data_IF_939388130439
#
_entry.id   IF_939388130439
#
_cell.length_a   1.000
_cell.length_b   1.000
_cell.length_c   1.000
_cell.angle_alpha   90.00
_cell.angle_beta   90.00
_cell.angle_gamma   90.00
#
_symmetry.space_group_name_H-M   'P 1'
#
loop_
_entity.id
_entity.type
_entity.pdbx_description
1 polymer ?
#
# COMPACT_ATOMS: atom_id res chain seq x y z
N UNK A 1 -16.74 -34.44 -19.89
CA UNK A 1 -15.56 -34.68 -19.25
C UNK A 1 -15.10 -33.39 -19.08
N UNK A 2 -15.77 -32.78 -18.29
CA UNK A 2 -15.55 -31.06 -17.89
C UNK A 2 -14.11 -30.71 -17.41
N UNK A 3 -12.91 -29.81 -17.75
CA UNK A 3 -12.45 -29.00 -17.02
C UNK A 3 -12.15 -29.18 -15.91
N UNK A 4 -10.99 -29.59 -15.94
CA UNK A 4 -10.19 -29.19 -13.82
C UNK A 4 -8.76 -29.17 -14.49
N UNK A 5 -8.50 -28.13 -14.62
CA UNK A 5 -6.94 -27.48 -15.00
C UNK A 5 -6.51 -26.25 -15.45
N UNK A 6 -7.85 -25.13 -15.12
CA UNK A 6 -7.49 -23.45 -15.06
C UNK A 6 -7.52 -22.92 -13.74
N UNK A 7 -7.09 -23.76 -12.72
CA UNK A 7 -6.88 -23.44 -11.18
C UNK A 7 -5.39 -22.92 -11.10
N UNK A 8 -4.22 -23.47 -11.79
CA UNK A 8 -2.90 -22.93 -11.38
C UNK A 8 -2.43 -21.77 -12.10
N UNK A 9 -2.99 -21.16 -13.29
CA UNK A 9 -2.78 -19.92 -14.03
C UNK A 9 -2.94 -18.66 -13.03
N UNK A 10 -4.03 -18.44 -12.26
CA UNK A 10 -4.44 -17.52 -11.43
C UNK A 10 -3.83 -17.26 -10.36
N UNK A 11 -2.78 -17.65 -9.95
CA UNK A 11 -2.30 -17.30 -8.83
C UNK A 11 -1.12 -16.87 -9.09
N UNK A 12 0.31 -17.64 -9.79
CA UNK A 12 1.01 -16.78 -10.69
C UNK A 12 1.23 -15.88 -11.73
N UNK A 13 -0.23 -15.02 -12.10
CA UNK A 13 -0.12 -14.07 -12.69
C UNK A 13 -0.13 -12.58 -12.04
N UNK A 14 -0.09 -12.53 -10.66
CA UNK A 14 -0.60 -11.62 -9.97
C UNK A 14 0.11 -11.38 -8.96
N UNK A 15 2.04 -11.31 -9.81
CA UNK A 15 3.32 -10.74 -9.24
C UNK A 15 3.80 -10.39 -10.26
N UNK A 16 3.25 -9.69 -11.64
CA UNK A 16 3.84 -9.14 -12.58
C UNK A 16 3.50 -7.51 -12.84
N UNK A 17 3.25 -6.85 -12.23
CA UNK A 17 2.93 -5.36 -12.47
C UNK A 17 2.91 -4.54 -11.48
N UNK A 18 3.94 -4.53 -10.93
CA UNK A 18 4.98 -2.68 -11.25
C UNK A 18 5.95 -2.82 -10.23
N UNK A 19 7.10 -2.26 -10.66
CA UNK A 19 8.22 -1.78 -10.47
C UNK A 19 9.38 -2.88 -9.97
N UNK A 20 10.62 -2.42 -10.15
CA UNK A 20 11.89 -3.45 -9.93
C UNK A 20 12.26 -3.60 -8.37
N UNK A 21 11.40 -4.79 -7.89
CA UNK A 21 12.48 -5.91 -7.26
C UNK A 21 12.53 -5.35 -5.93
N UNK A 22 11.48 -4.93 -5.56
CA UNK A 22 12.03 -5.14 -3.69
C UNK A 22 11.06 -6.35 -2.61
N UNK A 23 10.87 -7.59 -2.01
CA UNK A 23 9.71 -7.79 -1.41
C UNK A 23 9.36 -7.10 0.14
N UNK A 24 8.70 -7.30 0.50
CA UNK A 24 8.05 -6.37 1.51
C UNK A 24 9.11 -7.29 2.89
N UNK A 25 9.85 -8.43 2.63
CA UNK A 25 10.59 -8.76 3.70
C UNK A 25 12.56 -8.56 3.53
N UNK A 26 12.30 -7.50 2.65
CA UNK A 26 13.88 -7.03 2.11
C UNK A 26 14.35 -6.38 3.43
N UNK A 27 15.07 -6.26 3.63
CA UNK A 27 16.41 -5.36 4.90
C UNK A 27 16.41 -4.21 4.08
N UNK A 28 15.51 -3.54 3.38
CA UNK A 28 16.32 -2.30 2.85
C UNK A 28 15.04 -1.29 2.21
N UNK A 29 15.75 -0.07 1.76
CA UNK A 29 14.75 0.85 1.48
C UNK A 29 13.70 0.70 0.58
N UNK A 30 13.55 -0.42 -0.03
CA UNK A 30 13.06 -0.80 -1.13
C UNK A 30 11.48 -2.01 -0.09
N UNK A 31 12.19 -2.60 0.54
CA UNK A 31 11.42 -3.57 1.40
C UNK A 31 10.67 -2.97 2.35
N UNK A 32 10.73 -2.23 2.74
CA UNK A 32 10.28 -1.09 3.63
C UNK A 32 9.26 -0.32 2.71
N UNK A 33 9.28 0.35 1.50
CA UNK A 33 8.82 1.17 0.89
C UNK A 33 7.19 -0.10 0.28
N UNK A 34 7.80 -1.65 -0.16
CA UNK A 34 6.59 -2.71 -0.10
C UNK A 34 5.49 -2.60 0.89
N UNK A 35 6.06 -3.10 2.18
CA UNK A 35 5.79 -3.12 3.10
C UNK A 35 4.31 -2.34 3.75
N UNK A 36 4.98 -0.64 3.70
CA UNK A 36 4.41 0.10 3.91
C UNK A 36 3.35 0.58 2.89
N UNK A 37 3.45 0.09 1.39
CA UNK A 37 2.45 0.19 0.20
C UNK A 37 1.52 -0.67 0.51
N UNK A 38 1.74 -1.81 0.95
CA UNK A 38 0.81 -3.07 1.55
C UNK A 38 0.20 -2.93 2.58
N UNK A 39 0.53 -2.16 3.42
CA UNK A 39 -0.15 -1.53 4.69
C UNK A 39 -1.74 -0.71 4.01
N UNK A 40 -1.15 0.36 3.58
CA UNK A 40 -1.77 1.21 3.19
C UNK A 40 -3.34 1.14 2.07
N UNK A 41 -2.64 0.11 1.30
CA UNK A 41 -3.76 -0.52 0.73
C UNK A 41 -4.72 -1.54 1.23
N UNK A 42 -4.37 -2.33 2.19
CA UNK A 42 -5.35 -3.09 3.15
C UNK A 42 -5.88 -2.14 3.95
N UNK A 43 -5.42 -1.22 4.37
CA UNK A 43 -6.07 -0.19 5.33
C UNK A 43 -7.27 0.58 4.71
N UNK A 44 -7.28 0.70 3.06
CA UNK A 44 -8.11 1.76 2.25
C UNK A 44 -9.15 0.40 1.90
N UNK A 45 -8.73 -0.65 1.75
CA UNK A 45 -9.70 -1.78 1.14
C UNK A 45 -9.99 -2.08 2.13
N UNK A 46 -10.04 -1.93 3.50
CA UNK A 46 -10.76 -2.98 4.59
C UNK A 46 -11.85 -1.53 4.58
N UNK A 47 -11.64 -0.62 4.69
CA UNK A 47 -12.60 1.02 4.85
C UNK A 47 -13.66 1.04 3.68
N UNK A 48 -13.27 0.95 2.52
CA UNK A 48 -13.91 1.25 1.75
C UNK A 48 -14.07 0.52 0.25
N UNK A 49 -13.26 -0.84 0.75
CA UNK A 49 -13.75 -2.10 0.00
C UNK A 49 -12.36 -2.42 -0.92
N UNK A 50 -12.55 -3.96 -1.60
CA UNK A 50 -11.27 -4.44 -1.99
C UNK A 50 -10.77 -3.74 -3.60
N UNK A 51 -11.96 -3.56 -4.05
CA UNK A 51 -12.59 -2.68 -5.02
C UNK A 51 -11.49 -0.85 -5.16
N UNK A 52 -11.99 -0.64 -3.73
CA UNK A 52 -10.80 0.45 -3.64
C UNK A 52 -9.45 0.61 -3.69
N UNK A 53 -9.04 -0.46 -2.71
CA UNK A 53 -8.04 -0.60 -2.59
C UNK A 53 -6.79 -1.09 -3.78
N UNK A 54 -7.22 -1.74 -4.94
CA UNK A 54 -6.43 -1.93 -6.10
C UNK A 54 -6.35 -0.20 -6.86
N UNK A 55 -7.37 0.77 -6.46
CA UNK A 55 -6.77 2.18 -7.27
C UNK A 55 -5.98 2.80 -6.37
N UNK A 56 -5.46 2.38 -5.00
CA UNK A 56 -4.92 3.42 -4.33
C UNK A 56 -3.33 3.13 -4.84
N UNK A 57 -2.54 4.30 -4.84
CA UNK A 57 -1.65 4.73 -5.20
C UNK A 57 -0.29 5.08 -3.88
N UNK A 58 0.81 5.37 -3.68
CA UNK A 58 1.10 5.39 -2.60
C UNK A 58 2.45 6.27 -3.37
N UNK A 59 3.16 7.45 -2.91
CA UNK A 59 4.08 8.56 -2.88
C UNK A 59 4.70 8.58 -1.51
N UNK A 60 6.02 8.52 -1.52
CA UNK A 60 6.78 7.99 -0.62
C UNK A 60 7.57 10.04 -0.74
N UNK A 61 7.46 10.57 0.24
CA UNK A 61 8.39 12.17 0.18
C UNK A 61 9.64 11.68 0.36
N UNK A 62 9.43 10.82 1.99
CA UNK A 62 10.81 10.78 2.15
C UNK A 62 11.02 9.55 3.06
N UNK A 63 12.53 8.31 3.05
CA UNK A 63 12.57 7.18 3.52
C UNK A 63 13.90 7.39 3.91
N UNK A 64 13.97 7.45 5.25
CA UNK A 64 15.02 7.70 6.11
C UNK A 64 15.52 6.86 6.73
N UNK A 65 16.85 5.44 7.34
CA UNK A 65 17.58 4.62 7.77
C UNK A 65 17.86 5.62 9.51
N UNK A 66 17.18 4.70 10.52
CA UNK A 66 17.55 5.20 11.71
C UNK A 66 19.15 4.87 11.72
N UNK A 67 20.09 5.55 12.76
CA UNK A 67 21.39 5.21 12.75
C UNK A 67 21.91 3.93 12.91
N UNK A 68 20.97 3.48 13.89
CA UNK A 68 22.07 1.85 15.21
C UNK A 68 20.58 0.72 15.13
N UNK A 69 19.67 1.02 14.15
CA UNK A 69 18.27 -0.27 15.12
C UNK A 69 17.65 -0.94 14.01
N UNK A 70 18.13 -0.67 12.51
CA UNK A 70 17.51 -1.42 11.49
C UNK A 70 16.24 -0.90 11.00
N UNK A 71 15.61 0.41 11.72
CA UNK A 71 14.55 1.13 11.53
C UNK A 71 14.52 1.90 10.54
N UNK A 72 13.07 1.78 10.07
CA UNK A 72 13.06 3.33 8.81
C UNK A 72 11.64 4.19 9.16
N UNK A 73 12.11 5.26 8.67
CA UNK A 73 11.12 6.14 9.01
C UNK A 73 10.40 6.54 7.12
N UNK A 74 9.05 6.04 6.98
CA UNK A 74 8.58 6.72 5.52
C UNK A 74 7.76 7.69 5.67
N UNK A 75 7.88 8.75 5.17
CA UNK A 75 6.86 9.90 4.97
C UNK A 75 6.42 9.59 3.77
N UNK A 76 5.01 9.82 3.49
CA UNK A 76 3.92 10.01 1.99
C UNK A 76 2.66 10.42 1.92
N UNK A 77 2.59 10.06 1.02
CA UNK A 77 0.85 10.69 0.75
C UNK A 77 0.61 9.35 -0.08
N UNK A 78 -1.01 8.89 -0.25
CA UNK A 78 -1.59 7.75 -0.46
C UNK A 78 -2.72 8.51 -1.78
N UNK A 79 -3.13 8.57 -2.93
CA UNK A 79 -4.46 8.79 -3.35
C UNK A 79 -5.30 7.47 -4.04
N UNK A 80 -6.54 7.51 -3.89
CA UNK A 80 -7.56 6.29 -3.81
C UNK A 80 -8.58 7.29 -4.93
N UNK A 81 -9.41 6.00 -5.49
CA UNK A 81 -10.87 7.01 -6.12
C UNK A 81 -11.83 5.61 -5.43
N UNK A 82 -12.77 6.23 -4.87
CA UNK A 82 -13.75 5.75 -4.32
C UNK A 82 -15.14 6.05 -4.98
N UNK A 83 -15.80 5.13 -5.06
CA UNK A 83 -17.31 5.39 -5.86
C UNK A 83 -18.01 4.79 -4.99
N UNK A 84 -19.14 5.25 -4.67
CA UNK A 84 -20.22 4.72 -3.39
C UNK A 84 -21.31 4.43 -4.21
N UNK A 85 -21.56 3.33 -4.04
CA UNK A 85 -22.74 2.60 -4.29
C UNK A 85 -23.59 3.27 -4.16
N UNK A 86 -24.71 4.00 -5.06
CA UNK A 86 -26.04 4.69 -4.45
C UNK A 86 -25.83 6.40 -4.68
N UNK A 87 -24.61 6.73 -4.86
CA UNK A 87 -24.00 8.68 -5.74
C UNK A 87 -23.44 8.24 -7.01
N UNK A 88 -24.24 8.20 -8.07
CA UNK A 88 -23.33 8.57 -9.34
C UNK A 88 -21.94 9.73 -9.34
N UNK A 89 -21.18 9.37 -8.09
CA UNK A 89 -20.10 10.24 -8.38
C UNK A 89 -18.86 9.49 -7.12
N UNK A 90 -18.17 10.16 -8.20
CA UNK A 90 -16.35 9.48 -7.90
C UNK A 90 -15.65 10.43 -7.38
N UNK A 91 -15.15 10.18 -5.85
CA UNK A 91 -13.77 10.75 -5.21
C UNK A 91 -12.55 10.50 -5.47
N UNK A 92 -11.67 11.33 -5.24
CA UNK A 92 -10.26 11.35 -5.27
C UNK A 92 -9.86 12.24 -3.80
N UNK A 93 -9.67 10.98 -2.95
CA UNK A 93 -8.57 10.78 -1.98
C UNK A 93 -7.30 11.66 -1.56
N UNK A 94 -7.15 12.46 -1.13
CA UNK A 94 -5.54 12.50 -1.01
C UNK A 94 -5.28 12.53 0.75
N UNK A 95 -4.31 11.40 1.07
CA UNK A 95 -4.10 11.55 2.43
C UNK A 95 -2.51 11.52 3.03
N UNK A 96 -2.32 12.04 3.37
CA UNK A 96 -0.65 12.45 4.05
C UNK A 96 -0.50 10.98 4.74
N UNK A 97 0.81 10.45 4.97
CA UNK A 97 0.86 9.48 6.54
C UNK A 97 2.77 9.30 6.96
N UNK A 98 3.03 8.68 7.80
CA UNK A 98 4.05 8.65 8.47
C UNK A 98 3.90 7.13 9.33
N UNK A 99 5.18 6.44 8.80
CA UNK A 99 5.18 5.30 9.09
C UNK A 99 7.00 5.11 10.33
N UNK A 100 6.93 4.60 11.11
CA UNK A 100 8.31 4.29 11.31
C UNK A 100 8.27 2.94 11.48
N UNK A 101 8.87 1.95 11.07
CA UNK A 101 9.14 0.68 10.81
C UNK A 101 10.41 0.18 11.54
N UNK A 102 10.61 -1.02 12.00
CA UNK A 102 11.75 -1.50 12.31
C UNK A 102 12.04 -3.34 11.78
N UNK A 103 12.88 -3.34 11.23
CA UNK A 103 13.04 -4.94 10.66
C UNK A 103 13.65 -5.78 12.09
N UNK A 104 13.05 -6.87 11.94
CA UNK A 104 13.05 -7.86 13.05
C UNK A 104 14.24 -9.26 12.47
N UNK A 105 14.89 -9.18 11.60
CA UNK A 105 15.43 -10.03 10.27
C UNK A 105 14.70 -10.90 9.30
N UNK A 106 13.33 -10.90 9.38
CA UNK A 106 12.44 -11.61 8.99
C UNK A 106 11.50 -10.62 8.21
N UNK A 107 10.90 -10.11 8.65
CA UNK A 107 9.44 -9.21 8.26
C UNK A 107 10.14 -7.72 8.98
N UNK A 108 9.04 -6.85 8.75
CA UNK A 108 8.94 -5.25 8.63
C UNK A 108 8.12 -5.16 9.90
N UNK A 109 8.62 -4.77 11.03
CA UNK A 109 7.36 -4.68 12.07
C UNK A 109 6.99 -3.00 12.33
N UNK A 110 5.45 -2.66 11.95
CA UNK A 110 5.35 -1.33 12.46
C UNK A 110 5.46 -1.06 13.94
N UNK A 111 6.25 -0.28 13.80
CA UNK A 111 6.62 0.62 15.14
C UNK A 111 5.44 1.82 16.05
N UNK A 112 5.43 2.52 14.78
CA UNK A 112 4.62 3.93 15.00
C UNK A 112 4.02 3.92 13.28
N UNK A 113 2.40 4.56 13.41
CA UNK A 113 1.49 5.06 12.11
C UNK A 113 0.99 6.41 12.51
N UNK A 114 1.04 7.16 11.80
CA UNK A 114 -0.17 8.31 11.59
C UNK A 114 -0.31 8.83 10.60
N UNK A 115 -1.74 9.28 10.41
CA UNK A 115 -2.05 9.58 9.32
C UNK A 115 -2.66 11.16 9.24
N UNK A 116 -1.83 11.67 8.36
CA UNK A 116 -2.62 13.71 8.48
C UNK A 116 -3.48 14.20 7.38
N UNK A 117 -4.42 14.83 7.74
CA UNK A 117 -5.27 15.54 6.42
C UNK A 117 -5.55 14.51 5.71
N UNK A 118 -6.60 14.60 5.60
CA UNK A 118 -8.02 13.95 4.59
C UNK A 118 -8.54 14.93 3.37
N UNK A 119 -7.69 15.27 2.06
CA UNK A 119 -8.37 16.03 1.33
C UNK A 119 -9.40 15.57 0.30
N UNK A 120 -10.72 15.68 -0.12
CA UNK A 120 -11.53 15.25 -0.40
C UNK A 120 -11.75 16.30 -2.22
N UNK A 121 -12.12 15.70 -3.17
CA UNK A 121 -12.40 16.52 -4.15
C UNK A 121 -13.46 15.55 -5.17
N UNK A 122 -15.11 16.07 -5.28
CA UNK A 122 -15.23 15.73 -6.55
C UNK A 122 -14.98 15.60 -7.61
N UNK A 123 -15.40 14.30 -8.04
CA UNK A 123 -15.09 14.02 -9.71
C UNK A 123 -16.45 14.84 -10.37
N UNK A 124 -16.19 15.92 -11.09
CA UNK A 124 -18.03 16.28 -12.24
C UNK A 124 -18.34 15.47 -13.39
#
# INVERSE_FOLDING_TARGET
MRKMGLAAAMILALLMLVGCGADATDNNDGGAKAKVTQLVKESIGDQYGPEVAKTVKVHFTSVKEGATDGRMFLDGSTEFTWKHDGMKKTWDYTKSFQYELQHNGIDWTVRNKMFFDEERTERK
#
